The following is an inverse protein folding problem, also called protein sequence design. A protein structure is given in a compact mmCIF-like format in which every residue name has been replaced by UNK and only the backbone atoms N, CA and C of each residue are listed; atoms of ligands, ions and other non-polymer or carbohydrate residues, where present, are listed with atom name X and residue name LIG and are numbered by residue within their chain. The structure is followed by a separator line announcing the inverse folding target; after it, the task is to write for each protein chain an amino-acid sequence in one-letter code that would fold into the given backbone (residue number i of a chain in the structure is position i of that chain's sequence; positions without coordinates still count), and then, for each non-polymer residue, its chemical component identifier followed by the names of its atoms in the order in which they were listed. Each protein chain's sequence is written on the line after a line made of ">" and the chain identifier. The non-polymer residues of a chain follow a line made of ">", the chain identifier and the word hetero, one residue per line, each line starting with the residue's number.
data_IF_536677477883
#
_entry.id   IF_536677477883
#
_cell.length_a   1.000
_cell.length_b   1.000
_cell.length_c   1.000
_cell.angle_alpha   90.00
_cell.angle_beta   90.00
_cell.angle_gamma   90.00
#
_symmetry.space_group_name_H-M   'P 1'
#
loop_
_entity.id
_entity.type
_entity.pdbx_description
1 polymer ?
#
# COMPACT_ATOMS: atom_id res chain seq x y z
N UNK A 1 -35.90 27.66 -40.30
CA UNK A 1 -34.99 26.98 -40.98
C UNK A 1 -34.03 27.70 -41.78
N UNK A 2 -32.72 27.91 -41.71
CA UNK A 2 -31.94 29.16 -42.70
C UNK A 2 -30.62 28.81 -42.22
N UNK A 3 -29.94 27.99 -43.13
CA UNK A 3 -28.56 27.66 -42.91
C UNK A 3 -27.72 28.69 -43.85
N UNK A 4 -26.83 29.05 -42.80
CA UNK A 4 -25.32 29.84 -43.34
C UNK A 4 -24.30 29.07 -43.61
N UNK A 5 -24.21 28.52 -44.81
CA UNK A 5 -22.38 27.77 -45.05
C UNK A 5 -21.47 28.35 -45.16
N UNK A 6 -20.75 28.75 -44.26
CA UNK A 6 -19.57 29.62 -43.85
C UNK A 6 -18.81 28.77 -44.55
N UNK A 7 -17.62 28.88 -45.65
CA UNK A 7 -16.85 29.01 -46.84
C UNK A 7 -15.30 28.88 -46.53
N UNK A 8 -14.28 28.10 -45.52
CA UNK A 8 -13.00 28.61 -45.32
C UNK A 8 -12.51 28.14 -46.69
N UNK A 9 -11.53 29.24 -47.09
CA UNK A 9 -10.23 29.12 -48.27
C UNK A 9 -9.14 29.04 -47.22
N UNK A 10 -8.66 27.92 -47.38
CA UNK A 10 -6.98 27.42 -46.60
C UNK A 10 -5.97 28.20 -47.21
N UNK A 11 -5.29 29.21 -46.81
CA UNK A 11 -4.25 30.08 -46.85
C UNK A 11 -3.07 29.24 -47.11
N UNK A 12 -2.43 29.44 -48.13
CA UNK A 12 -0.96 28.61 -48.46
C UNK A 12 -0.34 30.02 -47.63
N UNK A 13 0.52 29.00 -47.01
CA UNK A 13 1.43 29.90 -46.19
C UNK A 13 2.59 28.98 -46.39
N UNK A 14 3.79 29.52 -47.52
CA UNK A 14 5.04 28.98 -47.65
C UNK A 14 6.24 29.48 -46.69
N UNK A 15 6.39 28.19 -46.26
CA UNK A 15 7.55 27.92 -44.97
C UNK A 15 9.02 27.92 -46.19
N UNK A 16 10.12 28.79 -45.59
CA UNK A 16 11.03 28.42 -46.23
C UNK A 16 12.07 27.34 -46.32
N UNK A 17 12.13 26.52 -47.08
CA UNK A 17 13.40 25.13 -47.29
C UNK A 17 14.29 25.52 -46.62
N UNK A 18 14.95 25.32 -45.51
CA UNK A 18 16.38 25.27 -44.45
C UNK A 18 16.64 23.49 -45.20
N UNK A 19 17.48 23.36 -45.79
CA UNK A 19 17.96 22.02 -45.91
C UNK A 19 18.74 21.98 -44.60
N UNK A 20 18.18 21.01 -43.61
CA UNK A 20 19.06 20.50 -42.76
C UNK A 20 19.21 19.17 -43.21
N UNK A 21 19.97 18.42 -43.56
CA UNK A 21 20.75 16.74 -43.88
C UNK A 21 20.34 15.99 -42.52
N UNK A 22 18.95 15.45 -42.47
CA UNK A 22 18.98 13.94 -41.67
C UNK A 22 19.76 13.25 -41.93
N UNK A 23 20.96 12.93 -40.65
CA UNK A 23 22.33 11.85 -40.67
C UNK A 23 22.17 11.53 -39.70
N UNK A 24 21.41 11.37 -38.10
CA UNK A 24 21.32 11.17 -36.92
C UNK A 24 20.38 10.07 -36.11
N UNK A 25 18.91 9.87 -37.07
CA UNK A 25 18.23 8.52 -36.79
C UNK A 25 18.80 7.57 -36.96
N UNK A 26 19.33 6.85 -37.69
CA UNK A 26 19.93 5.29 -37.57
C UNK A 26 20.37 4.50 -36.63
N UNK A 27 21.07 5.82 -35.75
CA UNK A 27 22.04 5.25 -34.55
C UNK A 27 20.99 4.88 -32.92
N UNK A 28 19.72 5.37 -33.05
CA UNK A 28 19.58 4.93 -31.54
C UNK A 28 18.30 4.04 -31.85
N UNK A 29 18.04 3.24 -33.39
CA UNK A 29 17.29 2.26 -33.40
C UNK A 29 18.30 0.99 -33.05
N UNK A 30 19.68 0.44 -33.10
CA UNK A 30 20.28 -0.48 -33.08
C UNK A 30 20.51 -0.71 -31.11
N UNK A 31 20.43 0.21 -30.14
CA UNK A 31 20.88 0.51 -28.72
C UNK A 31 19.65 -0.41 -28.04
N UNK A 32 18.52 -0.21 -28.53
CA UNK A 32 17.37 -0.78 -27.70
C UNK A 32 17.36 -2.09 -28.27
N UNK A 33 17.81 -2.97 -29.05
CA UNK A 33 17.77 -4.36 -29.26
C UNK A 33 18.57 -4.69 -28.53
N UNK A 34 19.47 -4.92 -27.64
CA UNK A 34 20.60 -5.39 -27.11
C UNK A 34 20.14 -6.31 -25.63
N UNK A 35 18.91 -5.85 -24.77
CA UNK A 35 18.75 -6.17 -23.59
C UNK A 35 17.68 -7.23 -23.44
N UNK A 36 17.30 -7.67 -23.93
CA UNK A 36 16.17 -9.36 -24.16
C UNK A 36 17.29 -10.35 -24.59
N UNK A 37 17.94 -10.75 -23.54
CA UNK A 37 18.42 -12.20 -22.98
C UNK A 37 18.27 -12.82 -22.05
N UNK A 38 17.25 -13.62 -21.80
CA UNK A 38 16.69 -15.08 -21.14
C UNK A 38 17.23 -14.83 -19.62
N UNK A 39 16.72 -14.84 -18.98
CA UNK A 39 16.73 -15.42 -17.09
C UNK A 39 16.37 -16.77 -17.54
N UNK A 40 17.18 -17.50 -18.13
CA UNK A 40 17.07 -19.22 -17.58
C UNK A 40 17.07 -19.19 -15.77
N UNK A 41 15.93 -20.13 -15.77
CA UNK A 41 15.75 -21.16 -14.46
C UNK A 41 16.42 -21.82 -14.09
N UNK A 42 17.47 -21.83 -13.07
CA UNK A 42 18.43 -23.23 -12.91
C UNK A 42 18.62 -23.60 -11.42
N UNK A 43 17.62 -24.22 -11.41
CA UNK A 43 17.84 -25.66 -9.56
C UNK A 43 18.93 -25.72 -9.03
N UNK A 44 19.47 -25.66 -7.65
CA UNK A 44 20.16 -26.23 -6.74
C UNK A 44 21.34 -26.08 -6.71
N UNK A 45 22.15 -25.73 -6.09
CA UNK A 45 23.40 -25.87 -6.21
C UNK A 45 24.22 -25.73 -4.30
N UNK A 46 23.78 -26.92 -3.53
CA UNK A 46 24.62 -26.63 -2.72
C UNK A 46 26.36 -27.30 -2.76
N UNK A 47 27.20 -26.39 -1.70
CA UNK A 47 28.32 -27.17 -1.55
C UNK A 47 29.14 -25.73 -1.07
N UNK A 48 29.55 -25.84 -0.12
CA UNK A 48 31.06 -25.39 0.54
C UNK A 48 31.92 -25.28 -0.35
N UNK A 49 32.76 -24.37 -1.13
CA UNK A 49 34.34 -24.33 -0.81
C UNK A 49 35.09 -23.37 -0.67
N UNK A 50 36.37 -23.30 -0.28
CA UNK A 50 37.15 -21.56 0.23
C UNK A 50 37.85 -21.68 -0.92
N UNK A 51 38.65 -20.40 -0.71
CA UNK A 51 39.52 -19.91 -1.34
C UNK A 51 39.94 -19.45 -2.92
N UNK A 52 40.36 -17.98 -3.04
CA UNK A 52 41.26 -17.69 -4.05
C UNK A 52 40.67 -16.10 -4.02
N UNK A 53 41.58 -15.56 -3.66
CA UNK A 53 41.73 -13.86 -4.02
C UNK A 53 41.67 -14.18 -5.92
N UNK A 54 41.09 -12.95 -6.49
CA UNK A 54 41.34 -11.94 -7.32
C UNK A 54 40.59 -10.48 -7.64
N UNK A 55 41.48 -9.65 -7.03
CA UNK A 55 41.71 -8.35 -7.13
C UNK A 55 41.15 -8.11 -8.64
N UNK A 56 39.26 -6.97 -8.78
CA UNK A 56 39.27 -6.32 -10.29
C UNK A 56 39.83 -5.07 -9.94
N UNK A 57 40.30 -4.47 -10.24
CA UNK A 57 40.55 -3.02 -10.58
C UNK A 57 40.06 -2.58 -11.98
N UNK A 58 38.90 -2.38 -11.60
CA UNK A 58 38.48 -1.68 -12.21
C UNK A 58 38.49 -0.46 -12.64
N UNK A 59 38.63 -0.52 -14.17
CA UNK A 59 39.35 0.28 -15.23
C UNK A 59 38.31 1.61 -15.52
N UNK A 60 38.57 2.81 -14.32
CA UNK A 60 37.81 4.15 -14.86
C UNK A 60 38.68 5.07 -15.93
N UNK A 61 38.19 4.49 -17.02
CA UNK A 61 38.59 5.26 -18.23
C UNK A 61 37.40 5.52 -19.11
N UNK A 62 36.96 7.40 -19.26
CA UNK A 62 36.09 7.70 -20.58
C UNK A 62 34.71 7.66 -20.44
N UNK A 63 33.83 8.72 -20.42
CA UNK A 63 33.85 9.75 -21.30
C UNK A 63 33.27 11.09 -21.26
N UNK A 64 34.15 12.14 -20.87
CA UNK A 64 33.78 13.20 -20.56
C UNK A 64 33.29 14.46 -21.48
N UNK A 65 32.76 13.75 -22.38
CA UNK A 65 33.09 14.64 -23.61
C UNK A 65 31.35 14.48 -24.28
N UNK A 66 30.25 14.92 -23.76
CA UNK A 66 29.04 15.22 -23.79
C UNK A 66 28.26 15.96 -23.08
N UNK A 67 29.16 16.89 -22.37
CA UNK A 67 28.54 17.65 -22.06
C UNK A 67 28.80 19.67 -22.71
N UNK A 68 28.43 19.52 -23.71
CA UNK A 68 28.36 21.18 -24.09
C UNK A 68 27.80 21.61 -25.36
N UNK A 69 27.80 21.04 -26.41
CA UNK A 69 26.91 21.23 -27.77
C UNK A 69 25.09 20.90 -27.35
N UNK A 70 24.21 20.52 -26.35
CA UNK A 70 22.60 19.86 -26.44
C UNK A 70 21.81 20.80 -25.82
N UNK A 71 22.18 22.09 -25.19
CA UNK A 71 21.48 22.54 -24.19
C UNK A 71 21.35 23.79 -24.46
N UNK A 72 21.46 24.63 -25.15
CA UNK A 72 21.81 25.97 -26.41
C UNK A 72 19.89 26.13 -26.82
N UNK A 73 19.72 24.90 -27.64
CA UNK A 73 18.28 25.01 -28.42
C UNK A 73 16.75 24.97 -28.10
N UNK A 74 16.86 24.95 -26.97
CA UNK A 74 15.31 24.86 -26.43
C UNK A 74 14.84 26.73 -25.79
N UNK A 75 15.44 27.70 -25.96
CA UNK A 75 15.41 28.91 -25.55
C UNK A 75 14.61 29.96 -26.77
N UNK A 76 14.58 29.45 -27.68
CA UNK A 76 14.27 30.31 -28.96
C UNK A 76 12.98 29.95 -29.57
N UNK A 77 12.05 30.26 -28.79
CA UNK A 77 10.46 29.43 -29.35
C UNK A 77 9.31 30.59 -28.52
N UNK A 78 9.58 31.42 -28.04
CA UNK A 78 9.11 32.15 -26.64
C UNK A 78 9.13 33.89 -27.81
N UNK A 79 9.09 34.16 -28.37
CA UNK A 79 8.62 35.66 -29.14
C UNK A 79 7.20 35.74 -29.73
N UNK A 80 6.09 35.59 -29.09
CA UNK A 80 4.94 35.92 -29.79
C UNK A 80 4.45 36.76 -29.01
N UNK A 81 3.97 37.91 -28.87
CA UNK A 81 3.30 38.82 -27.62
C UNK A 81 1.98 38.71 -27.62
N UNK A 82 1.40 37.77 -28.25
CA UNK A 82 -0.34 37.04 -27.83
C UNK A 82 -0.55 36.15 -27.14
N UNK A 83 0.50 34.94 -27.24
CA UNK A 83 0.33 33.42 -26.56
C UNK A 83 0.61 33.77 -25.16
N UNK A 84 1.23 34.33 -24.56
CA UNK A 84 1.59 34.02 -23.17
C UNK A 84 0.81 34.81 -22.02
N UNK A 85 -0.23 35.12 -22.39
CA UNK A 85 -1.33 35.30 -21.17
C UNK A 85 -2.05 34.15 -20.95
N UNK A 86 -2.35 33.41 -22.45
CA UNK A 86 -2.93 31.97 -22.02
C UNK A 86 -2.34 30.74 -21.15
N UNK A 87 -1.14 31.30 -21.33
CA UNK A 87 -0.82 30.42 -20.67
C UNK A 87 -0.01 30.36 -18.83
N UNK A 88 -0.56 31.56 -18.84
CA UNK A 88 -0.46 32.29 -17.16
C UNK A 88 -1.59 31.51 -16.03
N UNK A 89 -2.96 31.80 -17.01
CA UNK A 89 -4.13 31.16 -16.65
C UNK A 89 -3.75 29.43 -16.23
N UNK A 90 -3.47 28.57 -17.36
CA UNK A 90 -3.41 27.82 -17.90
C UNK A 90 -1.99 26.92 -16.25
N UNK A 91 -0.90 27.72 -16.13
CA UNK A 91 0.01 27.52 -15.43
C UNK A 91 -0.11 28.01 -13.69
N UNK A 92 -1.51 28.51 -13.44
CA UNK A 92 -2.17 28.45 -12.18
C UNK A 92 -2.87 27.50 -11.61
N UNK A 93 -3.50 26.49 -12.59
CA UNK A 93 -4.83 25.81 -12.44
C UNK A 93 -3.98 24.54 -12.55
N UNK A 94 -2.65 24.06 -13.38
CA UNK A 94 -1.95 23.21 -13.05
C UNK A 94 -1.41 22.54 -11.77
N UNK A 95 -0.73 23.38 -11.15
CA UNK A 95 -0.20 22.84 -9.11
C UNK A 95 -1.59 22.46 -8.66
N UNK A 96 -2.35 23.05 -8.74
CA UNK A 96 -3.73 22.75 -7.98
C UNK A 96 -4.46 21.22 -8.50
N UNK A 97 -4.26 20.86 -10.00
CA UNK A 97 -4.63 19.76 -10.31
C UNK A 97 -3.82 18.86 -10.41
N UNK A 98 -2.70 18.86 -9.97
CA UNK A 98 -1.65 18.02 -9.90
C UNK A 98 -1.46 17.78 -8.03
N UNK A 99 -1.94 18.18 -7.25
CA UNK A 99 -2.13 18.35 -5.90
C UNK A 99 -3.13 17.46 -5.70
N UNK A 100 -4.42 17.50 -6.42
CA UNK A 100 -5.37 16.94 -5.98
C UNK A 100 -5.05 15.05 -7.15
N UNK A 101 -4.46 15.19 -7.96
CA UNK A 101 -3.95 14.13 -8.19
C UNK A 101 -3.28 12.56 -7.15
N UNK A 102 -2.46 13.84 -6.85
CA UNK A 102 -1.35 13.22 -5.78
C UNK A 102 -2.19 12.85 -4.61
N UNK A 103 -2.87 13.52 -4.53
CA UNK A 103 -4.05 12.98 -3.18
C UNK A 103 -4.96 11.90 -3.30
N UNK A 104 -5.62 11.60 -5.05
CA UNK A 104 -6.25 10.64 -5.22
C UNK A 104 -5.52 9.19 -5.52
N UNK A 105 -4.03 9.70 -5.70
CA UNK A 105 -3.15 7.96 -6.04
C UNK A 105 -3.18 7.78 -4.45
N UNK A 106 -2.43 8.90 -3.47
CA UNK A 106 -2.09 8.08 -2.36
C UNK A 106 -3.58 7.85 -1.37
N UNK A 107 -4.80 8.55 -1.49
CA UNK A 107 -6.03 7.86 -1.03
C UNK A 107 -6.06 6.70 -1.53
N UNK A 108 -6.32 6.18 -2.48
CA UNK A 108 -6.29 4.81 -3.24
C UNK A 108 -5.42 3.83 -2.49
N UNK A 109 -4.25 4.05 -2.43
CA UNK A 109 -3.79 3.37 -1.76
C UNK A 109 -3.59 2.86 -0.36
N UNK A 110 -3.96 4.37 0.55
CA UNK A 110 -4.64 4.12 1.88
C UNK A 110 -5.67 3.37 2.01
N UNK A 111 -6.88 3.41 1.25
CA UNK A 111 -7.99 2.40 1.02
C UNK A 111 -7.50 1.13 0.97
N UNK A 112 -6.96 1.19 -0.10
CA UNK A 112 -6.70 -0.27 -0.63
C UNK A 112 -5.94 -1.37 0.73
N UNK A 113 -5.45 -1.08 1.57
CA UNK A 113 -4.59 -1.44 3.01
C UNK A 113 -5.72 -1.45 4.07
N UNK A 114 -6.69 -0.36 4.00
CA UNK A 114 -8.24 -0.59 5.13
C UNK A 114 -9.13 -1.37 4.65
N UNK A 115 -9.30 -1.45 3.40
CA UNK A 115 -9.92 -2.82 2.69
C UNK A 115 -9.64 -3.97 3.22
N UNK A 116 -8.23 -4.37 2.69
CA UNK A 116 -8.02 -5.60 3.43
C UNK A 116 -7.95 -5.82 4.71
N UNK A 117 -7.87 -5.06 5.90
CA UNK A 117 -7.80 -4.99 7.08
C UNK A 117 -9.07 -5.46 7.78
N UNK A 118 -9.79 -4.65 7.37
CA UNK A 118 -11.41 -4.77 7.35
C UNK A 118 -11.57 -5.94 6.80
N UNK A 119 -11.40 -6.51 5.80
CA UNK A 119 -12.10 -8.25 5.10
C UNK A 119 -11.04 -8.89 6.34
N UNK A 120 -9.77 -8.54 6.62
CA UNK A 120 -9.15 -9.73 7.34
C UNK A 120 -9.90 -10.00 8.74
N UNK A 121 -10.37 -8.40 9.00
CA UNK A 121 -11.13 -8.81 10.88
C UNK A 121 -12.35 -9.36 10.98
N UNK A 122 -12.77 -9.10 10.02
CA UNK A 122 -14.01 -10.07 9.81
C UNK A 122 -13.79 -11.59 9.61
N UNK A 123 -12.82 -11.89 8.14
CA UNK A 123 -12.39 -13.12 8.56
C UNK A 123 -12.00 -13.83 9.91
N UNK A 124 -11.45 -12.91 11.04
CA UNK A 124 -11.47 -13.25 12.27
C UNK A 124 -12.33 -13.63 13.25
N UNK A 125 -12.98 -12.17 13.06
CA UNK A 125 -14.67 -12.75 13.80
C UNK A 125 -15.34 -13.80 13.51
N UNK A 126 -15.58 -14.12 12.25
CA UNK A 126 -16.19 -15.11 11.77
C UNK A 126 -15.50 -16.83 12.48
N UNK A 127 -14.14 -16.81 12.26
CA UNK A 127 -13.50 -17.85 12.81
C UNK A 127 -13.52 -17.52 14.45
N UNK A 128 -13.77 -16.68 15.23
CA UNK A 128 -14.54 -16.51 16.25
C UNK A 128 -15.47 -16.62 17.04
N UNK A 129 -16.53 -16.71 15.89
CA UNK A 129 -18.12 -17.14 16.35
C UNK A 129 -17.68 -18.74 16.29
N UNK A 130 -17.17 -19.20 14.96
CA UNK A 130 -16.65 -20.95 14.97
C UNK A 130 -16.50 -21.92 16.36
N UNK A 131 -15.09 -20.47 16.77
CA UNK A 131 -14.57 -21.30 17.76
C UNK A 131 -15.61 -21.87 18.77
N UNK A 132 -16.61 -21.62 19.18
CA UNK A 132 -17.15 -22.26 20.49
C UNK A 132 -17.11 -23.70 19.84
N UNK A 133 -17.51 -24.12 18.69
CA UNK A 133 -17.97 -25.42 17.90
C UNK A 133 -16.69 -26.21 18.23
N UNK A 134 -15.28 -25.39 18.12
CA UNK A 134 -13.85 -26.38 17.82
C UNK A 134 -13.31 -26.09 18.92
N UNK A 135 -13.48 -26.09 20.18
CA UNK A 135 -13.01 -25.98 21.75
C UNK A 135 -11.75 -27.03 21.78
N UNK A 136 -11.94 -28.13 21.14
CA UNK A 136 -11.09 -29.31 21.56
C UNK A 136 -9.59 -29.34 21.00
N UNK A 137 -9.53 -28.49 19.81
CA UNK A 137 -7.89 -28.60 19.45
C UNK A 137 -7.14 -27.57 19.01
N UNK A 138 -8.03 -25.99 19.75
CA UNK A 138 -7.20 -25.13 19.16
C UNK A 138 -8.03 -23.78 20.31
N UNK A 139 -7.18 -23.02 20.98
CA UNK A 139 -7.69 -21.83 21.55
C UNK A 139 -8.06 -20.39 21.08
N UNK A 140 -9.76 -20.27 20.90
CA UNK A 140 -10.41 -20.30 20.17
C UNK A 140 -10.11 -18.39 19.16
N UNK A 141 -9.13 -18.06 20.37
CA UNK A 141 -8.95 -16.45 20.17
C UNK A 141 -7.71 -16.48 19.31
N UNK A 142 -6.73 -17.78 19.60
CA UNK A 142 -5.41 -17.54 19.00
C UNK A 142 -5.58 -17.93 17.38
N UNK A 143 -7.08 -18.63 17.16
CA UNK A 143 -7.41 -19.19 15.83
C UNK A 143 -7.75 -18.25 15.39
N UNK A 144 -8.84 -17.18 16.20
CA UNK A 144 -9.27 -15.88 15.16
C UNK A 144 -7.97 -14.88 14.93
N UNK A 145 -7.29 -14.78 15.96
CA UNK A 145 -6.12 -13.57 15.50
C UNK A 145 -5.13 -14.34 14.41
N UNK A 146 -4.34 -15.32 14.39
CA UNK A 146 -4.05 -15.93 13.35
C UNK A 146 -4.35 -15.98 11.88
N UNK A 147 -6.37 -16.17 11.86
CA UNK A 147 -6.92 -15.54 10.63
C UNK A 147 -6.94 -14.60 10.12
N UNK A 148 -6.91 -13.50 10.98
CA UNK A 148 -6.45 -12.05 10.23
C UNK A 148 -5.24 -11.74 9.92
N UNK A 149 -4.22 -12.93 10.24
CA UNK A 149 -2.85 -12.50 10.22
C UNK A 149 -2.70 -13.13 8.65
N UNK A 150 -3.49 -14.22 8.85
CA UNK A 150 -3.37 -15.59 7.33
C UNK A 150 -4.33 -14.00 6.27
N UNK A 151 -5.03 -13.84 6.30
CA UNK A 151 -5.97 -12.90 5.54
C UNK A 151 -5.71 -11.60 4.94
N UNK A 152 -4.26 -10.75 5.99
CA UNK A 152 -3.89 -9.63 5.79
C UNK A 152 -2.07 -9.92 4.91
N UNK A 153 -2.30 -11.17 4.13
CA UNK A 153 -1.03 -11.66 3.81
C UNK A 153 -0.19 -10.52 2.46
N UNK A 154 -1.45 -9.91 2.30
CA UNK A 154 -0.91 -8.81 1.08
C UNK A 154 -0.19 -7.59 1.75
N UNK A 155 -0.04 -7.16 3.06
CA UNK A 155 -0.22 -6.32 4.38
C UNK A 155 1.71 -6.61 4.69
N UNK A 156 2.61 -5.75 4.96
CA UNK A 156 3.32 -6.09 5.91
C UNK A 156 3.14 -6.95 7.08
N UNK A 157 3.29 -8.29 7.94
CA UNK A 157 2.47 -9.37 8.53
C UNK A 157 3.28 -8.54 9.82
N UNK A 158 4.62 -7.86 9.70
CA UNK A 158 5.16 -7.34 10.89
C UNK A 158 4.46 -6.00 11.79
N UNK A 159 4.08 -5.19 10.78
CA UNK A 159 3.43 -4.12 11.19
C UNK A 159 1.59 -4.14 11.59
N UNK A 160 1.31 -5.46 11.45
CA UNK A 160 -0.05 -5.43 11.30
C UNK A 160 0.14 -6.07 13.33
N UNK A 161 -0.60 -5.16 13.76
CA UNK A 161 -1.21 -5.41 15.49
C UNK A 161 -2.26 -5.90 15.69
N UNK A 162 -2.69 -6.78 16.13
CA UNK A 162 -4.07 -7.34 16.44
C UNK A 162 -4.20 -7.19 17.82
N UNK A 163 -4.94 -7.11 18.24
CA UNK A 163 -5.72 -6.60 19.28
C UNK A 163 -6.69 -8.09 20.13
N UNK A 164 -6.32 -8.77 21.07
CA UNK A 164 -6.63 -9.47 22.33
C UNK A 164 -8.23 -9.39 21.76
N UNK A 165 -9.02 -9.87 21.56
CA UNK A 165 -10.85 -10.08 21.24
C UNK A 165 -11.19 -9.70 22.69
N UNK A 166 -12.46 -8.83 22.27
CA UNK A 166 -12.97 -8.40 24.27
C UNK A 166 -13.98 -8.75 23.54
N UNK A 167 -14.65 -9.02 24.78
CA UNK A 167 -16.04 -10.00 24.98
C UNK A 167 -16.90 -8.87 25.88
N UNK A 168 -18.21 -8.62 25.09
CA UNK A 168 -19.19 -7.86 26.60
C UNK A 168 -20.07 -9.09 26.69
N UNK A 169 -20.86 -9.42 27.70
CA UNK A 169 -22.03 -10.25 27.98
C UNK A 169 -23.18 -10.02 27.31
N UNK A 170 -23.92 -10.95 26.89
CA UNK A 170 -25.30 -10.84 26.09
C UNK A 170 -26.22 -10.46 27.04
N UNK A 171 -27.54 -9.95 26.69
CA UNK A 171 -28.88 -9.39 27.48
C UNK A 171 -28.87 -11.30 28.76
N UNK A 172 -28.64 -12.41 28.17
CA UNK A 172 -28.77 -13.78 28.56
C UNK A 172 -27.87 -14.75 29.13
N UNK A 173 -26.58 -14.29 28.80
CA UNK A 173 -25.35 -14.85 29.80
C UNK A 173 -24.71 -14.05 31.04
N UNK A 174 -25.19 -15.33 32.02
CA UNK A 174 -24.48 -15.04 33.65
C UNK A 174 -23.17 -15.46 33.53
N UNK A 175 -22.40 -15.41 32.26
CA UNK A 175 -21.30 -16.04 32.30
C UNK A 175 -20.31 -15.72 31.25
N UNK A 176 -18.76 -15.19 31.74
CA UNK A 176 -18.09 -14.43 31.23
C UNK A 176 -17.34 -15.15 29.98
N UNK A 177 -17.47 -14.72 28.56
CA UNK A 177 -16.83 -14.78 27.58
C UNK A 177 -15.42 -14.26 27.35
N UNK A 178 -14.17 -14.97 27.17
CA UNK A 178 -12.76 -14.58 27.23
C UNK A 178 -11.65 -15.55 26.73
N UNK A 179 -10.60 -14.51 26.06
CA UNK A 179 -9.00 -14.90 25.69
C UNK A 179 -8.49 -15.63 26.85
N UNK A 180 -8.90 -14.98 28.41
CA UNK A 180 -7.25 -15.50 29.02
C UNK A 180 -8.72 -14.78 31.02
N UNK A 181 -9.73 -16.00 30.69
CA UNK A 181 -10.44 -16.04 31.71
C UNK A 181 -9.12 -16.44 33.00
N UNK A 182 -9.15 -16.13 34.44
CA UNK A 182 -8.39 -16.29 35.47
C UNK A 182 -9.42 -17.07 36.36
N UNK A 183 -10.48 -17.06 35.77
CA UNK A 183 -11.84 -17.55 37.17
C UNK A 183 -12.34 -18.67 36.28
N UNK A 184 -13.35 -19.65 36.81
CA UNK A 184 -14.15 -20.59 36.44
C UNK A 184 -13.43 -21.93 36.08
N UNK A 185 -13.65 -22.79 34.99
CA UNK A 185 -13.40 -24.37 35.10
C UNK A 185 -13.33 -24.42 33.38
N UNK A 186 -12.34 -24.94 32.27
CA UNK A 186 -11.73 -25.23 31.30
C UNK A 186 -12.84 -25.97 31.41
N UNK A 187 -13.39 -26.20 30.24
CA UNK A 187 -14.75 -26.79 29.45
C UNK A 187 -13.49 -28.13 28.71
N UNK A 188 -12.11 -27.68 28.81
CA UNK A 188 -11.47 -29.09 27.92
C UNK A 188 -11.13 -30.04 28.74
N UNK A 189 -10.64 -29.82 29.92
CA UNK A 189 -10.09 -30.48 31.12
C UNK A 189 -10.24 -30.90 32.35
N UNK A 190 -11.83 -29.61 32.78
CA UNK A 190 -12.65 -29.43 34.05
C UNK A 190 -11.98 -28.60 35.01
N UNK A 191 -10.41 -28.45 34.21
CA UNK A 191 -9.64 -27.64 35.30
C UNK A 191 -10.05 -26.49 36.03
N UNK A 192 -9.60 -25.90 37.17
CA UNK A 192 -10.52 -24.64 37.55
C UNK A 192 -9.47 -23.72 36.48
N UNK A 193 -9.85 -22.63 35.75
CA UNK A 193 -9.05 -21.35 35.16
C UNK A 193 -7.83 -20.75 36.31
N UNK A 194 -6.89 -20.26 36.26
CA UNK A 194 -6.03 -19.34 37.18
C UNK A 194 -5.13 -18.50 36.55
N UNK A 195 -4.40 -17.60 36.67
CA UNK A 195 -4.07 -16.31 36.26
C UNK A 195 -2.07 -17.01 35.87
N UNK A 196 -2.33 -18.27 36.40
CA UNK A 196 -0.86 -18.88 35.74
C UNK A 196 -1.04 -19.54 34.28
N UNK A 197 -1.96 -20.03 34.47
CA UNK A 197 -3.30 -20.96 33.03
C UNK A 197 -4.71 -20.43 32.94
N UNK A 198 -4.76 -19.46 32.13
CA UNK A 198 -6.01 -18.91 31.92
C UNK A 198 -6.10 -19.61 31.15
N UNK A 199 -8.04 -19.70 31.33
CA UNK A 199 -8.84 -20.47 30.27
C UNK A 199 -9.47 -19.19 28.98
N UNK A 200 -9.62 -19.96 27.71
CA UNK A 200 -10.73 -19.70 26.53
C UNK A 200 -11.95 -19.78 26.80
N UNK A 201 -12.77 -19.15 26.80
CA UNK A 201 -14.64 -19.84 27.11
C UNK A 201 -15.22 -18.92 26.15
N UNK A 202 -15.86 -19.44 25.54
CA UNK A 202 -17.20 -19.03 24.23
C UNK A 202 -18.22 -18.85 24.69
N UNK A 203 -19.54 -18.10 25.51
CA UNK A 203 -20.73 -18.31 25.22
C UNK A 203 -21.36 -17.66 24.79
N UNK A 204 -21.95 -18.62 24.20
CA UNK A 204 -23.26 -18.67 23.27
C UNK A 204 -24.36 -17.28 24.00
N UNK A 205 -24.29 -16.16 22.37
CA UNK A 205 -25.38 -15.22 22.97
C UNK A 205 -24.59 -13.74 23.64
N UNK A 206 -22.75 -14.13 23.23
CA UNK A 206 -22.17 -13.02 24.09
C UNK A 206 -21.62 -12.47 22.75
N UNK A 207 -21.14 -11.07 23.32
CA UNK A 207 -20.82 -10.03 21.89
C UNK A 207 -19.27 -10.50 22.08
N UNK A 208 -18.48 -10.77 20.55
CA UNK A 208 -16.69 -10.73 20.50
C UNK A 208 -16.51 -9.70 19.48
N UNK A 209 -15.47 -8.98 20.04
CA UNK A 209 -15.31 -7.35 18.81
C UNK A 209 -13.83 -8.11 18.90
N UNK A 210 -13.08 -8.04 17.42
CA UNK A 210 -12.09 -8.08 16.72
C UNK A 210 -11.19 -6.74 16.54
N UNK A 211 -10.53 -6.45 16.97
CA UNK A 211 -9.57 -5.30 16.12
C UNK A 211 -8.41 -5.57 15.88
N UNK A 212 -7.88 -4.79 14.55
CA UNK A 212 -6.91 -4.72 13.84
C UNK A 212 -6.25 -3.40 13.93
N UNK A 213 -4.83 -3.18 13.73
CA UNK A 213 -4.06 -1.87 13.40
C UNK A 213 -2.65 -2.16 12.43
N UNK A 214 -2.69 -1.08 11.48
CA UNK A 214 -1.79 -1.49 10.42
C UNK A 214 -1.24 0.15 10.32
N UNK A 215 -0.08 0.26 10.32
CA UNK A 215 0.54 1.64 10.61
C UNK A 215 0.49 2.17 9.31
N UNK A 216 0.04 3.59 9.51
CA UNK A 216 -0.33 4.14 7.74
C UNK A 216 0.92 5.83 8.41
N UNK A 217 1.27 6.27 7.00
CA UNK A 217 2.40 7.46 6.52
C UNK A 217 1.88 7.98 5.89
N UNK A 218 0.80 8.70 5.15
CA UNK A 218 0.48 9.52 4.62
C UNK A 218 0.86 11.33 4.33
N UNK A 219 2.47 10.85 4.40
CA UNK A 219 3.39 12.44 4.39
C UNK A 219 3.21 13.45 3.48
N UNK A 220 2.12 14.24 3.07
CA UNK A 220 2.51 14.75 1.84
C UNK A 220 3.34 15.84 1.68
N UNK A 221 4.73 16.17 0.92
CA UNK A 221 5.74 16.05 0.14
C UNK A 221 5.99 17.49 0.65
N UNK A 222 5.05 18.44 0.49
CA UNK A 222 4.79 19.51 0.73
C UNK A 222 4.53 20.17 1.95
N UNK A 223 3.82 19.74 2.99
CA UNK A 223 3.28 20.43 3.52
C UNK A 223 3.66 19.59 4.85
N UNK A 224 4.01 18.51 4.81
CA UNK A 224 4.96 17.35 6.28
C UNK A 224 3.30 16.93 6.74
N UNK A 225 2.26 17.33 6.26
CA UNK A 225 1.47 16.89 7.10
C UNK A 225 1.22 15.08 7.19
N UNK A 226 0.61 14.77 8.05
CA UNK A 226 0.41 13.17 8.01
C UNK A 226 -0.92 13.22 7.84
N UNK A 227 -1.64 12.68 6.37
CA UNK A 227 -3.46 12.71 5.98
C UNK A 227 -3.82 11.66 6.84
N UNK A 228 -3.22 10.54 7.32
CA UNK A 228 -3.57 9.37 8.11
C UNK A 228 -5.14 9.77 8.76
N UNK A 229 -5.39 8.97 9.24
CA UNK A 229 -6.86 9.38 10.21
C UNK A 229 -6.50 9.56 11.52
N UNK A 230 -6.55 10.43 11.86
CA UNK A 230 -5.79 10.56 13.52
C UNK A 230 -7.15 9.99 14.85
N UNK A 231 -6.50 8.43 14.72
CA UNK A 231 -6.70 7.82 16.04
C UNK A 231 -5.68 8.35 16.67
N UNK A 232 -5.59 9.02 17.62
CA UNK A 232 -5.00 9.35 18.59
C UNK A 232 -4.04 8.19 18.51
N UNK A 233 -2.48 8.42 19.37
CA UNK A 233 -1.81 7.37 19.39
C UNK A 233 -2.14 5.89 19.95
N UNK A 234 -3.15 6.52 21.21
CA UNK A 234 -3.44 5.45 22.16
C UNK A 234 -4.16 4.30 21.50
N UNK A 235 -5.07 4.21 20.29
CA UNK A 235 -5.53 3.68 19.24
C UNK A 235 -4.58 2.92 18.34
N UNK A 236 -3.18 3.12 18.01
CA UNK A 236 -2.24 2.69 17.80
C UNK A 236 -1.08 1.69 17.92
N UNK A 237 -0.99 1.88 19.33
CA UNK A 237 0.09 1.15 19.91
C UNK A 237 1.12 2.03 20.47
N UNK A 238 1.75 1.55 21.31
CA UNK A 238 2.90 2.73 21.60
C UNK A 238 3.92 2.77 20.37
N UNK A 239 4.23 3.97 20.15
CA UNK A 239 5.35 4.41 19.40
C UNK A 239 5.13 4.61 17.78
N UNK A 240 3.22 4.73 17.03
CA UNK A 240 2.91 4.49 16.35
C UNK A 240 2.38 5.93 16.40
N UNK A 241 2.66 7.09 15.15
CA UNK A 241 2.00 8.02 15.73
C UNK A 241 0.53 8.56 14.71
N UNK A 242 0.57 7.37 13.93
CA UNK A 242 -1.04 7.24 12.83
C UNK A 242 -1.06 5.96 12.74
N UNK A 243 -2.36 5.26 12.27
CA UNK A 243 -2.60 3.98 11.49
C UNK A 243 -3.83 4.19 11.43
N UNK A 244 -4.15 3.06 10.35
CA UNK A 244 -5.68 2.56 10.45
C UNK A 244 -6.09 1.52 11.02
N UNK A 245 -7.29 1.48 11.43
CA UNK A 245 -8.03 0.85 12.51
C UNK A 245 -9.04 -0.03 12.19
N UNK A 246 -8.93 -1.16 12.18
CA UNK A 246 -10.77 -1.89 11.82
C UNK A 246 -10.94 -2.56 12.50
N UNK A 247 -12.41 -2.72 13.07
CA UNK A 247 -12.86 -3.01 14.28
C UNK A 247 -14.15 -3.99 13.84
N UNK A 248 -14.55 -5.06 13.86
CA UNK A 248 -15.76 -5.91 13.99
C UNK A 248 -16.81 -6.68 14.84
N UNK A 249 -17.38 -6.43 15.32
CA UNK A 249 -17.75 -7.36 16.55
C UNK A 249 -19.23 -8.26 16.16
N UNK A 250 -19.25 -9.23 16.54
CA UNK A 250 -20.22 -10.41 16.02
C UNK A 250 -20.48 -11.05 17.38
N UNK A 251 -21.52 -11.60 17.53
CA UNK A 251 -22.76 -12.46 18.20
C UNK A 251 -21.92 -14.07 18.04
N UNK A 252 -21.74 -14.44 19.40
CA UNK A 252 -20.93 -15.89 19.69
C UNK A 252 -22.32 -16.86 19.13
N UNK A 253 -22.85 -17.70 18.71
CA UNK A 253 -24.06 -18.36 17.99
C UNK A 253 -23.55 -19.85 18.68
#
# INVERSE_FOLDING_TARGET
>A
MSGARLHWAPGQYRYPQGRCTVTSVRLLRDAVRENTRSIKFGKKFNSSERHGRKSMTVSKRFNSQLTKCGLRRIWVLARGEGGLAELYEFAMVVPVLSMLLIGIIFGGITFYDYAILANAVADGAAALAQGRANQTSQAPCAAAIQMVKTSTYTLNQSLVSVATPTFTAGQNSTEASGCALTSGTNPLNGNPCTAAAPCQQLWQGNMGTISATYPCNLTIPFSGLNLCPTKGAAACGTGVASCISAQTTIRIE
#
